data_IF_231850968800
#
_entry.id   IF_231850968800
#
_cell.length_a   1.000
_cell.length_b   1.000
_cell.length_c   1.000
_cell.angle_alpha   90.00
_cell.angle_beta   90.00
_cell.angle_gamma   90.00
#
_symmetry.space_group_name_H-M   'P 1'
#
loop_
_entity.id
_entity.type
_entity.pdbx_description
1 polymer ?
#
# COMPACT_ATOMS: atom_id res chain seq x y z
N UNK A 1 -0.71 10.03 -9.49
CA UNK A 1 -1.31 9.71 -8.09
C UNK A 1 0.02 9.23 -7.31
N UNK A 2 0.63 8.22 -7.52
CA UNK A 2 2.04 7.71 -6.93
C UNK A 2 2.87 8.73 -6.49
N UNK A 3 3.57 9.92 -7.39
CA UNK A 3 4.33 10.77 -7.20
C UNK A 3 3.45 11.65 -6.46
N UNK A 4 2.23 11.96 -6.91
CA UNK A 4 1.96 13.35 -5.78
C UNK A 4 1.42 13.07 -4.03
N UNK A 5 1.22 11.39 -4.19
CA UNK A 5 1.01 11.16 -2.46
C UNK A 5 2.70 10.75 -2.06
N UNK A 6 4.00 10.32 -2.83
CA UNK A 6 5.24 10.27 -2.07
C UNK A 6 5.64 11.69 -1.97
N UNK A 7 5.49 12.65 -2.85
CA UNK A 7 5.72 14.45 -2.34
C UNK A 7 5.50 14.76 -1.03
N UNK A 8 3.85 14.60 -1.00
CA UNK A 8 3.20 14.80 -0.13
C UNK A 8 3.42 14.55 1.09
N UNK A 9 3.28 12.95 1.35
CA UNK A 9 4.25 12.17 2.37
C UNK A 9 5.36 12.39 2.79
N UNK A 10 6.76 12.53 1.58
CA UNK A 10 7.57 13.10 2.01
C UNK A 10 8.04 14.34 2.83
N UNK A 11 6.93 15.48 1.81
CA UNK A 11 6.67 17.01 2.87
C UNK A 11 6.17 16.61 4.19
N UNK A 12 5.57 16.09 4.55
CA UNK A 12 4.78 16.12 6.14
C UNK A 12 5.77 15.38 6.98
N UNK A 13 6.58 14.26 6.17
CA UNK A 13 7.47 13.80 7.20
C UNK A 13 8.87 14.70 7.61
N UNK A 14 9.24 15.28 6.44
CA UNK A 14 10.11 15.89 6.59
C UNK A 14 11.45 15.43 6.79
N UNK A 15 12.94 15.74 5.42
CA UNK A 15 13.68 15.17 5.19
C UNK A 15 14.45 14.47 5.98
N UNK A 16 14.85 16.16 6.89
CA UNK A 16 15.18 15.92 8.16
C UNK A 16 14.94 14.44 9.43
N UNK A 17 13.70 13.99 9.23
CA UNK A 17 13.02 13.00 10.31
C UNK A 17 13.42 11.90 9.35
N UNK A 18 13.33 11.76 7.81
CA UNK A 18 13.46 10.82 7.03
C UNK A 18 15.29 10.32 7.52
N UNK A 19 16.00 11.04 7.14
CA UNK A 19 17.72 11.29 7.00
C UNK A 19 17.88 10.17 8.32
N UNK A 20 17.44 11.13 9.84
CA UNK A 20 17.66 10.59 10.81
C UNK A 20 17.22 9.14 11.34
N UNK A 21 16.38 8.80 11.05
CA UNK A 21 15.43 7.76 11.19
C UNK A 21 16.02 6.27 10.15
N UNK A 22 16.84 6.90 9.91
CA UNK A 22 17.32 5.69 8.43
C UNK A 22 16.05 5.33 7.47
N UNK A 23 14.90 6.42 7.32
CA UNK A 23 14.23 6.12 6.54
C UNK A 23 14.41 6.43 4.95
N UNK A 24 13.79 5.82 4.25
CA UNK A 24 13.71 5.84 2.82
C UNK A 24 11.85 5.31 2.25
N UNK A 25 11.64 6.53 0.93
CA UNK A 25 10.38 6.07 0.56
C UNK A 25 11.13 5.98 -1.09
N UNK A 26 10.36 4.34 -1.44
CA UNK A 26 10.77 4.41 -2.96
C UNK A 26 9.01 4.45 -3.87
N UNK A 27 9.06 4.83 -4.29
CA UNK A 27 8.00 4.46 -5.46
C UNK A 27 8.47 2.89 -6.27
N UNK A 28 7.44 2.39 -6.85
CA UNK A 28 7.51 1.64 -7.98
C UNK A 28 8.96 0.55 -7.54
N UNK A 29 8.54 -0.09 -6.32
CA UNK A 29 9.94 -1.04 -5.45
C UNK A 29 9.51 -2.44 -5.95
N UNK A 30 10.18 -2.96 -6.59
CA UNK A 30 10.67 -4.62 -6.33
C UNK A 30 11.48 -5.32 -5.29
N UNK A 31 10.68 -6.21 -4.88
CA UNK A 31 11.49 -7.09 -3.82
C UNK A 31 10.94 -8.48 -3.27
N UNK A 32 11.97 -9.85 -3.52
CA UNK A 32 11.65 -10.98 -3.38
C UNK A 32 10.38 -10.91 -4.11
N UNK A 33 9.74 -10.55 -5.34
CA UNK A 33 8.53 -10.95 -6.04
C UNK A 33 7.64 -9.85 -5.59
N UNK A 34 7.31 -9.19 -5.14
CA UNK A 34 6.70 -7.49 -4.46
C UNK A 34 7.17 -6.30 -5.00
N UNK A 35 6.35 -6.29 -5.87
CA UNK A 35 6.45 -4.92 -7.15
C UNK A 35 5.15 -4.12 -5.79
N UNK A 36 5.75 -3.44 -5.69
CA UNK A 36 4.80 -2.60 -4.67
C UNK A 36 4.48 -0.54 -5.29
N UNK A 37 3.85 -0.21 -4.93
CA UNK A 37 3.63 1.00 -5.84
C UNK A 37 4.37 2.30 -4.98
N UNK A 38 4.23 1.82 -3.69
CA UNK A 38 4.76 2.77 -2.86
C UNK A 38 5.72 2.10 -1.59
N UNK A 39 6.79 2.47 -1.23
CA UNK A 39 7.32 1.49 0.57
C UNK A 39 8.12 1.99 1.02
N UNK A 40 7.96 2.52 2.35
CA UNK A 40 8.74 3.26 3.49
C UNK A 40 9.60 1.65 3.62
N UNK A 41 10.87 2.32 3.72
CA UNK A 41 11.57 1.13 3.96
C UNK A 41 13.05 2.13 5.38
N UNK A 42 13.08 1.07 6.29
CA UNK A 42 14.91 1.19 6.74
C UNK A 42 15.88 0.68 6.26
N UNK A 43 16.59 1.96 6.23
CA UNK A 43 18.31 1.42 5.49
C UNK A 43 19.04 0.59 6.69
N UNK A 44 20.15 0.33 6.45
CA UNK A 44 20.65 0.03 7.67
C UNK A 44 21.77 1.24 7.83
N UNK A 45 22.97 0.56 8.88
CA UNK A 45 23.37 1.76 9.56
C UNK A 45 24.06 2.72 8.78
N UNK A 46 25.02 2.10 7.25
CA UNK A 46 25.80 2.69 6.78
C UNK A 46 25.61 2.88 5.32
N UNK A 47 23.95 3.39 5.23
CA UNK A 47 23.92 3.34 4.19
C UNK A 47 24.09 4.18 2.55
N UNK A 48 24.51 3.19 1.33
CA UNK A 48 25.41 3.83 0.74
C UNK A 48 26.94 3.33 0.21
N UNK A 49 27.31 2.42 0.56
CA UNK A 49 28.42 1.41 0.82
C UNK A 49 27.95 0.04 0.40
N UNK A 50 26.98 -0.28 -0.57
CA UNK A 50 26.64 -1.68 -0.99
C UNK A 50 26.13 -1.30 -2.42
N UNK A 51 26.67 -0.04 -2.81
CA UNK A 51 26.87 0.31 -4.48
C UNK A 51 25.51 1.08 -4.86
N UNK A 52 24.32 0.58 -4.71
CA UNK A 52 22.96 1.06 -4.76
C UNK A 52 22.39 0.95 -3.43
N UNK A 53 21.29 2.49 -2.99
CA UNK A 53 21.18 2.44 -2.15
C UNK A 53 19.01 1.10 -1.57
N UNK A 54 18.79 0.97 -2.48
CA UNK A 54 18.07 -0.39 -2.67
C UNK A 54 18.68 -1.54 -2.02
N UNK A 55 19.76 -1.65 -2.10
CA UNK A 55 20.69 -2.54 -1.44
C UNK A 55 21.11 -3.01 0.15
N UNK A 56 20.77 -1.69 0.42
CA UNK A 56 20.72 -1.43 1.78
C UNK A 56 19.49 -1.27 2.56
N UNK A 57 18.43 -1.58 2.36
CA UNK A 57 17.47 -1.90 2.87
C UNK A 57 17.25 -2.97 3.72
N UNK A 58 17.31 -2.75 4.87
CA UNK A 58 17.39 -3.63 6.07
C UNK A 58 15.95 -4.24 6.57
N UNK A 59 15.20 -3.11 6.54
CA UNK A 59 13.30 -4.01 6.86
C UNK A 59 12.43 -2.91 5.92
N UNK A 60 11.36 -3.40 5.53
CA UNK A 60 10.14 -3.20 4.69
C UNK A 60 9.26 -2.05 5.95
N UNK A 61 9.28 -0.98 5.81
CA UNK A 61 8.36 -1.07 7.06
C UNK A 61 6.41 -0.86 6.78
N UNK A 62 6.46 0.00 5.71
CA UNK A 62 5.05 0.18 4.92
C UNK A 62 4.87 -0.69 3.39
N UNK A 63 4.10 -0.88 2.58
CA UNK A 63 4.19 -0.60 1.91
C UNK A 63 2.57 -0.21 1.06
N UNK A 64 2.22 0.56 0.33
CA UNK A 64 1.11 1.02 0.07
C UNK A 64 0.67 0.70 -1.75
N UNK A 65 -0.02 0.17 -1.63
CA UNK A 65 -0.73 -0.31 -3.47
C UNK A 65 -1.58 0.92 -3.69
N UNK A 66 -1.65 1.68 -4.46
CA UNK A 66 -2.45 3.07 -5.09
C UNK A 66 -3.22 2.54 -6.32
N UNK A 67 -4.41 2.45 -6.25
CA UNK A 67 -5.54 2.10 -7.77
C UNK A 67 -6.64 3.25 -7.63
N UNK A 68 -6.90 3.80 -9.13
CA UNK A 68 -7.82 5.42 -9.40
C UNK A 68 -8.60 3.84 -10.09
N UNK A 69 -10.25 4.10 -9.31
CA UNK A 69 -11.32 3.67 -10.72
C UNK A 69 -11.54 4.53 -11.27
N UNK A 70 -11.59 3.84 -12.77
CA UNK A 70 -11.98 4.81 -13.48
C UNK A 70 -13.12 3.95 -14.70
N UNK A 71 -12.89 2.44 -14.41
CA UNK A 71 -13.80 1.69 -14.54
C UNK A 71 -14.74 0.89 -13.54
N UNK A 72 -15.78 -0.07 -14.24
CA UNK A 72 -16.52 -0.65 -13.23
C UNK A 72 -16.30 -1.65 -13.15
N UNK A 73 -14.84 -2.01 -13.12
CA UNK A 73 -14.06 -3.66 -13.05
C UNK A 73 -13.78 -3.45 -11.55
N UNK A 74 -13.98 -4.48 -10.79
CA UNK A 74 -13.41 -4.58 -9.51
C UNK A 74 -11.90 -5.72 -9.67
N UNK A 75 -11.59 -6.34 -10.65
CA UNK A 75 -10.35 -6.98 -11.26
C UNK A 75 -9.25 -6.23 -10.60
N UNK A 76 -9.04 -5.21 -11.21
CA UNK A 76 -7.31 -4.42 -10.59
C UNK A 76 -7.30 -3.78 -9.20
N UNK A 77 -8.29 -4.29 -8.51
CA UNK A 77 -8.19 -4.20 -7.32
C UNK A 77 -8.35 -5.42 -6.33
N UNK A 78 -8.90 -6.59 -7.13
CA UNK A 78 -8.92 -7.78 -6.05
C UNK A 78 -7.41 -7.76 -6.41
N UNK A 79 -7.03 -8.02 -7.83
CA UNK A 79 -5.23 -7.87 -8.19
C UNK A 79 -4.45 -7.44 -7.33
N UNK A 80 -4.70 -6.41 -6.66
CA UNK A 80 -3.59 -5.74 -5.51
C UNK A 80 -4.02 -6.34 -4.43
N UNK A 81 -4.93 -7.20 -3.57
CA UNK A 81 -5.51 -7.48 -2.62
C UNK A 81 -5.10 -9.27 -2.71
N UNK A 82 -4.47 -9.65 -3.72
CA UNK A 82 -3.92 -11.11 -3.80
C UNK A 82 -2.68 -10.62 -3.82
N UNK A 83 -1.91 -9.69 -4.46
CA UNK A 83 -0.55 -9.31 -4.35
C UNK A 83 -0.08 -9.07 -3.03
N UNK A 84 -0.85 -8.56 -1.86
CA UNK A 84 -0.62 -7.99 -0.23
C UNK A 84 -1.12 -9.16 0.09
N UNK A 85 -1.76 -10.26 -0.16
CA UNK A 85 -1.50 -11.36 0.44
C UNK A 85 -0.81 -12.25 0.04
N UNK A 86 0.16 -12.50 -1.02
CA UNK A 86 0.72 -13.34 -1.21
C UNK A 86 2.33 -12.55 -0.41
N UNK A 87 2.02 -11.28 -0.28
CA UNK A 87 3.76 -10.54 -0.03
C UNK A 87 3.63 -11.08 1.69
N UNK A 88 2.44 -11.50 2.44
CA UNK A 88 1.84 -11.60 3.73
C UNK A 88 2.29 -13.44 3.97
N UNK A 89 1.81 -13.83 2.71
CA UNK A 89 1.55 -15.79 3.07
C UNK A 89 2.76 -16.06 2.14
N UNK A 90 3.36 -15.83 1.01
CA UNK A 90 4.24 -16.59 0.53
C UNK A 90 5.43 -15.94 0.73
N UNK A 91 5.70 -14.72 0.55
CA UNK A 91 7.26 -13.98 0.79
C UNK A 91 7.20 -13.29 2.12
N UNK A 92 6.49 -13.62 3.56
CA UNK A 92 6.54 -13.92 5.18
C UNK A 92 7.28 -12.28 5.13
N UNK A 93 6.95 -11.14 4.59
CA UNK A 93 7.40 -9.64 4.77
C UNK A 93 6.51 -9.22 5.44
N UNK A 94 6.92 -8.88 6.86
CA UNK A 94 6.86 -8.26 7.78
C UNK A 94 6.74 -7.16 7.73
N UNK A 95 5.62 -6.46 7.33
CA UNK A 95 5.29 -4.71 6.79
C UNK A 95 4.06 -4.48 7.12
N UNK A 96 3.56 -3.20 7.44
CA UNK A 96 2.25 -2.39 7.47
C UNK A 96 2.05 -2.75 5.96
N UNK A 97 0.62 -2.87 5.93
CA UNK A 97 -0.22 -3.02 4.11
C UNK A 97 -1.41 -1.97 4.41
N UNK A 98 -1.01 -0.75 3.40
CA UNK A 98 -2.26 -0.05 2.93
C UNK A 98 -3.07 -0.35 1.32
N UNK A 99 -3.78 -0.44 1.66
CA UNK A 99 -4.73 -0.07 0.04
C UNK A 99 -5.61 1.35 -0.07
N UNK A 100 -4.91 2.08 -0.88
CA UNK A 100 -5.32 3.25 -1.11
C UNK A 100 -6.10 3.24 -2.33
N UNK A 101 -7.66 3.83 -2.25
CA UNK A 101 -8.10 3.62 -3.27
C UNK A 101 -8.55 5.06 -3.64
N UNK A 102 -8.60 5.52 -4.99
CA UNK A 102 -9.72 7.15 -5.43
C UNK A 102 -10.58 6.51 -6.36
N UNK A 103 -12.07 6.91 -5.94
CA UNK A 103 -12.99 6.63 -6.82
C UNK A 103 -13.23 8.33 -7.27
N UNK A 104 -13.36 8.76 -8.44
CA UNK A 104 -13.33 9.76 -8.74
C UNK A 104 -14.82 9.26 -9.87
N UNK A 105 -15.90 8.60 -9.15
CA UNK A 105 -17.36 8.49 -9.54
C UNK A 105 -18.53 9.24 -9.17
N UNK A 106 -19.03 9.92 -9.71
CA UNK A 106 -20.70 10.72 -8.89
C UNK A 106 -21.01 9.77 -8.32
N UNK A 107 -21.48 9.36 -6.77
CA UNK A 107 -22.24 8.45 -6.56
C UNK A 107 -23.97 9.29 -6.71
N UNK A 108 -24.67 8.71 -7.23
CA UNK A 108 -26.13 9.08 -6.67
C UNK A 108 -25.71 8.67 -5.33
N UNK A 109 -26.69 10.02 -4.27
CA UNK A 109 -26.96 10.43 -2.95
C UNK A 109 -27.34 8.46 -2.34
N UNK A 110 -28.22 8.02 -3.21
CA UNK A 110 -28.84 6.50 -2.87
C UNK A 110 -27.88 5.41 -2.89
N UNK A 111 -27.00 5.77 -3.39
CA UNK A 111 -26.14 4.16 -3.42
C UNK A 111 -24.94 4.28 -3.09
N UNK A 112 -24.96 3.94 -1.47
CA UNK A 112 -24.13 3.90 -0.44
C UNK A 112 -23.82 2.41 -0.51
N UNK A 113 -22.75 2.16 -1.39
CA UNK A 113 -21.67 1.41 -1.04
C UNK A 113 -20.25 1.22 -0.86
N UNK A 114 -20.74 1.88 0.72
CA UNK A 114 -19.06 1.20 1.40
C UNK A 114 -18.75 -0.25 1.13
N UNK A 115 -17.53 -0.37 0.83
CA UNK A 115 -17.32 -2.01 0.68
C UNK A 115 -17.11 -2.68 2.53
N UNK A 116 -17.51 -1.54 3.34
CA UNK A 116 -17.21 -2.17 4.62
C UNK A 116 -18.76 -3.00 4.81
N UNK A 117 -19.61 -2.12 4.33
CA UNK A 117 -21.14 -3.03 4.72
C UNK A 117 -21.47 -3.87 4.14
N UNK A 118 -20.74 -4.50 3.04
CA UNK A 118 -21.02 -5.52 2.29
C UNK A 118 -20.94 -6.57 2.92
N UNK A 119 -19.62 -6.75 3.98
CA UNK A 119 -19.81 -7.74 5.02
C UNK A 119 -20.87 -7.80 6.16
N UNK A 120 -21.82 -6.55 6.76
CA UNK A 120 -22.48 -6.84 7.60
C UNK A 120 -23.98 -7.06 6.99
N UNK A 121 -23.81 -7.49 5.76
CA UNK A 121 -25.16 -7.98 5.14
C UNK A 121 -25.40 -9.90 5.28
N UNK A 122 -23.89 -10.63 5.32
CA UNK A 122 -23.57 -11.94 5.44
C UNK A 122 -23.52 -12.41 6.27
N UNK A 123 -23.43 -11.49 7.48
CA UNK A 123 -23.51 -12.55 8.70
C UNK A 123 -25.01 -12.09 9.45
N UNK A 124 -25.37 -11.53 8.86
CA UNK A 124 -27.29 -11.15 9.76
C UNK A 124 -28.38 -11.98 9.10
N UNK A 125 -28.01 -13.27 8.27
CA UNK A 125 -29.02 -14.00 7.66
C UNK A 125 -28.91 -15.48 8.01
N UNK A 126 -28.33 -15.65 9.35
CA UNK A 126 -28.24 -16.71 10.13
C UNK A 126 -28.53 -16.99 11.28
N UNK A 127 -30.07 -16.50 11.83
CA UNK A 127 -30.94 -16.59 12.80
C UNK A 127 -32.44 -15.73 13.17
N UNK A 128 -33.06 -17.13 12.12
CA UNK A 128 -34.48 -17.76 12.20
C UNK A 128 -34.65 -18.49 11.40
N UNK A 129 -35.00 -19.96 11.65
CA UNK A 129 -35.44 -20.72 12.05
C UNK A 129 -35.03 -22.15 12.75
#
# INVERSE_FOLDING_TARGET
MKNAFYYHLRRRLGDHYLLNNHLRIYTEFYYMGLRADLVVVKLNENPGENGHLKNDVDEIIAVVEMKYKYDLSDKPFLSDIEKVRRSIEEYKINALYYLAFIHEVEYEINSTFSWIDIEKISMGKRASR
#
